data_IF_863930443812
#
_entry.id   IF_863930443812
#
_cell.length_a   1.000
_cell.length_b   1.000
_cell.length_c   1.000
_cell.angle_alpha   90.00
_cell.angle_beta   90.00
_cell.angle_gamma   90.00
#
_symmetry.space_group_name_H-M   'P 1'
#
loop_
_entity.id
_entity.type
_entity.pdbx_description
1 polymer ?
#
# COMPACT_ATOMS: atom_id res chain seq x y z
N UNK A 1 13.68 3.21 22.30
CA UNK A 1 15.17 1.65 20.91
C UNK A 1 15.33 1.45 22.08
N UNK A 2 14.75 0.08 22.64
CA UNK A 2 15.04 -0.35 23.53
C UNK A 2 16.18 -1.35 23.05
N UNK A 3 17.50 -1.71 23.52
CA UNK A 3 18.98 -2.22 23.91
C UNK A 3 18.98 -3.48 23.56
N UNK A 4 18.01 -4.37 22.88
CA UNK A 4 17.93 -5.47 23.36
C UNK A 4 19.05 -6.50 23.07
N UNK A 5 20.03 -6.30 22.08
CA UNK A 5 21.10 -6.77 21.46
C UNK A 5 22.03 -6.39 22.60
N UNK A 6 22.46 -5.92 23.22
CA UNK A 6 23.18 -5.55 24.73
C UNK A 6 22.51 -6.57 25.75
N UNK A 7 21.52 -7.39 25.91
CA UNK A 7 20.96 -7.77 27.48
C UNK A 7 21.16 -9.32 26.68
N UNK A 8 21.31 -10.12 28.12
CA UNK A 8 21.16 -11.57 27.82
C UNK A 8 20.09 -12.07 27.64
N UNK A 9 19.99 -13.11 27.09
CA UNK A 9 18.61 -13.76 26.13
C UNK A 9 17.79 -14.22 27.22
N UNK A 10 17.93 -14.23 28.39
CA UNK A 10 17.22 -14.74 29.50
C UNK A 10 16.55 -13.32 30.27
N UNK A 11 16.81 -12.31 30.23
CA UNK A 11 16.45 -10.92 30.61
C UNK A 11 15.67 -10.62 29.85
N UNK A 12 15.79 -10.97 28.36
CA UNK A 12 15.16 -10.41 26.94
C UNK A 12 13.60 -11.59 26.93
N UNK A 13 14.12 -12.63 27.08
CA UNK A 13 12.59 -13.31 27.32
C UNK A 13 11.83 -13.36 28.70
N UNK A 14 12.04 -13.12 29.74
CA UNK A 14 11.90 -12.40 30.56
C UNK A 14 10.74 -11.72 30.27
N UNK A 15 11.39 -10.23 30.13
CA UNK A 15 11.12 -8.41 29.80
C UNK A 15 9.86 -8.71 28.66
N UNK A 16 10.00 -9.61 27.56
CA UNK A 16 9.21 -10.50 26.61
C UNK A 16 8.06 -11.51 26.75
N UNK A 17 8.32 -11.54 27.92
CA UNK A 17 6.71 -12.89 28.28
C UNK A 17 7.09 -14.06 27.95
N UNK A 18 8.43 -14.34 27.23
CA UNK A 18 8.22 -15.22 25.94
C UNK A 18 9.52 -16.77 26.82
N UNK A 19 9.30 -17.58 26.16
CA UNK A 19 9.69 -18.70 26.15
C UNK A 19 11.02 -19.33 25.24
N UNK A 20 11.70 -20.44 25.69
CA UNK A 20 12.77 -21.06 24.87
C UNK A 20 12.17 -21.65 24.03
N UNK A 21 10.60 -22.07 24.35
CA UNK A 21 9.62 -22.74 23.83
C UNK A 21 8.76 -21.91 22.49
N UNK A 22 9.24 -20.81 22.45
CA UNK A 22 8.49 -19.77 22.07
C UNK A 22 7.33 -19.67 22.74
N UNK A 23 6.42 -18.46 22.31
CA UNK A 23 5.04 -18.41 22.54
C UNK A 23 4.03 -19.54 21.92
N UNK A 24 2.96 -19.40 22.97
CA UNK A 24 1.37 -20.55 23.08
C UNK A 24 0.84 -20.02 21.54
N UNK A 25 0.01 -20.82 21.42
CA UNK A 25 -0.66 -20.09 19.69
C UNK A 25 -1.86 -18.93 20.25
N UNK A 26 -2.43 -19.63 21.95
CA UNK A 26 -3.40 -18.08 21.82
C UNK A 26 -2.67 -16.71 22.67
N UNK A 27 -1.75 -16.79 23.65
CA UNK A 27 -0.72 -15.78 23.51
C UNK A 27 -0.16 -14.80 22.22
N UNK A 28 0.19 -15.55 20.97
CA UNK A 28 -0.27 -15.06 19.62
C UNK A 28 -1.25 -14.31 19.23
N UNK A 29 -2.46 -15.27 19.21
CA UNK A 29 -3.79 -14.15 19.30
C UNK A 29 -4.23 -12.91 19.75
N UNK A 30 -3.50 -12.91 21.23
CA UNK A 30 -4.16 -11.93 22.19
C UNK A 30 -3.02 -10.72 22.25
N UNK A 31 -1.70 -11.11 21.10
CA UNK A 31 -1.07 -10.52 21.41
C UNK A 31 -0.64 -9.35 19.88
N UNK A 32 -1.33 -10.17 18.67
CA UNK A 32 -2.21 -9.46 17.64
C UNK A 32 -3.22 -8.78 18.06
N UNK A 33 -4.53 -9.24 18.75
CA UNK A 33 -4.84 -8.59 18.58
C UNK A 33 -5.09 -6.95 19.07
N UNK A 34 -4.18 -6.77 20.29
CA UNK A 34 -3.22 -6.14 20.91
C UNK A 34 -2.17 -5.13 20.32
N UNK A 35 -1.25 -5.81 19.00
CA UNK A 35 -0.16 -5.20 18.35
C UNK A 35 -0.63 -4.57 17.21
N UNK A 36 -1.80 -5.21 16.56
CA UNK A 36 -2.28 -5.15 15.16
C UNK A 36 -0.98 -6.45 14.43
N UNK A 37 -1.23 -6.16 12.85
CA UNK A 37 -0.38 -7.13 12.06
C UNK A 37 0.91 -6.47 11.73
N UNK A 38 2.17 -7.29 11.91
CA UNK A 38 2.74 -7.11 11.40
C UNK A 38 3.00 -6.22 9.65
N UNK A 39 2.42 -5.49 9.46
CA UNK A 39 1.98 -4.86 8.01
C UNK A 39 3.02 -3.58 7.79
N UNK A 40 3.43 -3.10 6.84
CA UNK A 40 3.67 -1.59 6.39
C UNK A 40 2.15 -1.44 6.30
N UNK A 41 1.85 0.43 6.95
CA UNK A 41 0.45 0.97 6.10
C UNK A 41 1.04 1.03 4.52
N UNK A 42 -0.51 0.31 4.39
CA UNK A 42 -0.55 0.48 3.19
C UNK A 42 -0.94 1.96 2.46
N UNK A 43 0.25 2.34 1.55
CA UNK A 43 -0.41 3.66 0.61
C UNK A 43 -1.41 3.15 0.65
N UNK A 44 -2.63 4.19 0.77
CA UNK A 44 -3.83 4.14 0.79
C UNK A 44 -3.93 4.18 -1.16
N UNK A 45 -5.16 3.48 -1.58
CA UNK A 45 -5.15 3.64 -3.41
C UNK A 45 -5.37 4.88 -3.61
N UNK A 46 -4.57 5.47 -4.29
CA UNK A 46 -5.01 7.04 -4.61
C UNK A 46 -6.21 7.15 -5.09
N UNK A 47 -7.06 7.89 -4.30
CA UNK A 47 -8.55 8.20 -4.32
C UNK A 47 -8.85 8.44 -5.68
N UNK A 48 -9.60 8.19 -6.53
CA UNK A 48 -9.81 8.47 -8.09
C UNK A 48 -10.07 10.16 -8.15
N UNK A 49 -10.72 10.64 -7.68
CA UNK A 49 -10.90 12.35 -7.61
C UNK A 49 -9.18 12.72 -7.84
N UNK A 50 -8.50 12.16 -6.61
CA UNK A 50 -7.03 12.28 -6.55
C UNK A 50 -6.20 12.34 -8.19
N UNK A 51 -6.49 10.82 -8.24
CA UNK A 51 -5.57 10.58 -10.18
C UNK A 51 -6.39 11.50 -10.75
N UNK A 52 -7.94 11.73 -11.04
CA UNK A 52 -8.30 12.90 -12.06
C UNK A 52 -7.66 14.35 -11.84
N UNK A 53 -7.34 14.84 -10.52
CA UNK A 53 -6.81 16.23 -9.90
C UNK A 53 -5.16 15.99 -10.62
N UNK A 54 -4.80 14.88 -10.37
CA UNK A 54 -2.97 14.74 -11.33
C UNK A 54 -3.24 15.03 -12.13
N UNK A 55 -4.38 14.94 -13.22
CA UNK A 55 -4.18 15.19 -14.76
C UNK A 55 -4.26 16.50 -14.82
N UNK A 56 -4.81 17.30 -13.89
CA UNK A 56 -4.62 18.98 -14.27
C UNK A 56 -3.59 19.47 -13.78
N UNK A 57 -2.03 18.62 -13.14
CA UNK A 57 -1.40 18.89 -13.04
C UNK A 57 -0.05 18.77 -13.96
N UNK A 58 -0.58 17.83 -15.07
CA UNK A 58 0.53 17.55 -16.42
C UNK A 58 -0.27 18.95 -17.45
N UNK A 59 1.24 19.89 -17.35
CA UNK A 59 1.09 20.36 -18.32
C UNK A 59 0.46 20.65 -19.39
N UNK A 60 0.41 19.34 -20.25
CA UNK A 60 -0.24 19.19 -21.78
C UNK A 60 -1.29 19.13 -21.17
N UNK A 61 -2.17 19.25 -20.33
CA UNK A 61 -3.96 18.39 -19.96
C UNK A 61 -4.08 20.65 -19.86
N UNK A 62 -3.25 21.32 -19.19
CA UNK A 62 -3.61 22.26 -18.76
C UNK A 62 -3.40 22.96 -20.29
N UNK A 63 -2.43 22.55 -20.65
CA UNK A 63 -2.06 23.60 -22.79
C UNK A 63 -4.11 23.22 -23.19
N UNK A 64 -3.95 22.14 -23.66
CA UNK A 64 -5.19 21.42 -24.18
C UNK A 64 -6.91 22.29 -23.55
N UNK A 65 -6.53 22.61 -22.43
CA UNK A 65 -8.24 23.18 -21.34
C UNK A 65 -7.84 24.94 -21.71
N UNK A 66 -6.72 25.14 -21.75
CA UNK A 66 -6.48 26.59 -22.78
C UNK A 66 -7.01 27.01 -23.98
N UNK A 67 -6.67 25.83 -24.78
CA UNK A 67 -6.90 25.51 -26.30
C UNK A 67 -8.45 25.50 -26.37
N UNK A 68 -9.18 24.76 -25.12
CA UNK A 68 -10.56 24.22 -25.46
C UNK A 68 -10.95 25.75 -25.11
N UNK A 69 -11.17 26.39 -24.44
CA UNK A 69 -11.43 27.50 -24.02
C UNK A 69 -11.63 28.58 -24.73
N UNK A 70 -10.05 29.18 -25.89
CA UNK A 70 -10.32 29.73 -26.52
C UNK A 70 -11.02 29.72 -27.89
N UNK A 71 -10.95 28.17 -28.19
CA UNK A 71 -11.78 27.91 -28.97
C UNK A 71 -13.22 28.02 -28.76
N UNK A 72 -14.19 27.97 -27.61
CA UNK A 72 -15.57 28.25 -26.91
C UNK A 72 -15.80 29.85 -27.45
N UNK A 73 -14.72 30.69 -26.97
CA UNK A 73 -14.44 32.35 -27.27
C UNK A 73 -14.96 32.43 -28.45
N UNK A 74 -14.07 31.91 -29.63
CA UNK A 74 -13.98 32.05 -30.60
C UNK A 74 -15.36 31.26 -31.63
N UNK A 75 -16.50 30.69 -30.78
CA UNK A 75 -17.53 29.82 -31.25
C UNK A 75 -17.84 28.62 -31.91
N UNK A 76 -16.17 28.26 -32.12
CA UNK A 76 -15.93 27.01 -32.28
C UNK A 76 -15.88 25.92 -31.90
N UNK A 77 -17.49 25.01 -31.78
CA UNK A 77 -17.91 24.89 -30.75
C UNK A 77 -17.52 23.07 -31.47
N UNK A 78 -17.44 23.19 -33.00
CA UNK A 78 -16.68 21.75 -33.07
C UNK A 78 -15.37 21.11 -32.73
N UNK A 79 -14.37 22.22 -33.14
CA UNK A 79 -12.72 21.96 -32.69
C UNK A 79 -12.72 22.02 -30.90
N UNK A 80 -13.63 22.71 -30.26
CA UNK A 80 -13.74 22.37 -28.92
C UNK A 80 -14.00 20.93 -28.68
N UNK A 81 -14.98 20.67 -29.00
CA UNK A 81 -15.54 19.32 -28.91
C UNK A 81 -15.10 18.38 -28.64
N UNK A 82 -13.94 18.10 -30.49
CA UNK A 82 -12.60 17.14 -30.63
C UNK A 82 -11.51 16.96 -29.16
N UNK A 83 -11.40 18.13 -29.03
CA UNK A 83 -10.58 18.72 -27.82
C UNK A 83 -10.82 18.04 -26.51
N UNK A 84 -12.25 18.03 -26.36
CA UNK A 84 -12.71 17.76 -24.96
C UNK A 84 -12.60 15.75 -25.49
N UNK A 85 -13.23 15.40 -26.34
CA UNK A 85 -13.05 13.90 -26.38
C UNK A 85 -11.74 12.96 -26.13
N UNK A 86 -10.65 13.97 -26.59
CA UNK A 86 -9.23 13.57 -26.37
C UNK A 86 -8.74 13.93 -24.79
N UNK A 87 -9.37 14.41 -24.20
CA UNK A 87 -9.35 14.82 -23.03
C UNK A 87 -9.81 13.53 -22.14
N UNK A 88 -11.27 13.15 -22.41
CA UNK A 88 -11.40 11.79 -21.78
C UNK A 88 -11.43 10.62 -21.97
N UNK A 89 -10.67 10.46 -23.24
CA UNK A 89 -10.01 9.47 -23.72
C UNK A 89 -9.12 9.03 -23.17
N UNK A 90 -7.82 10.46 -22.80
CA UNK A 90 -6.58 10.01 -22.38
C UNK A 90 -6.88 10.21 -20.54
N UNK A 91 -8.31 10.73 -20.42
CA UNK A 91 -8.88 9.96 -18.52
C UNK A 91 -8.74 8.80 -18.35
N UNK A 92 -9.83 7.78 -19.38
CA UNK A 92 -9.55 6.78 -19.34
C UNK A 92 -8.79 5.76 -19.59
N UNK A 93 -7.84 6.01 -20.80
CA UNK A 93 -6.35 5.57 -20.85
C UNK A 93 -5.70 5.18 -19.48
N UNK A 94 -5.53 6.63 -18.58
CA UNK A 94 -4.62 7.27 -17.87
C UNK A 94 -5.20 5.95 -17.00
N UNK A 95 -6.79 6.28 -16.22
CA UNK A 95 -7.20 5.14 -14.97
C UNK A 95 -7.13 3.69 -15.48
N UNK A 96 -7.01 3.30 -16.66
CA UNK A 96 -7.02 1.62 -16.41
C UNK A 96 -5.49 1.49 -16.94
N UNK A 97 -4.53 2.39 -17.07
CA UNK A 97 -2.59 2.00 -17.21
C UNK A 97 -2.48 2.22 -15.36
N UNK A 98 -2.85 3.27 -14.66
CA UNK A 98 -2.54 3.20 -13.28
C UNK A 98 -3.59 1.99 -12.79
N UNK A 99 -4.96 1.74 -13.01
CA UNK A 99 -5.25 0.36 -12.11
C UNK A 99 -4.84 -0.68 -12.34
N UNK A 100 -4.25 -1.04 -13.85
CA UNK A 100 -3.18 -2.63 -14.27
C UNK A 100 -2.00 -2.28 -13.51
N UNK A 101 -1.52 -0.87 -13.46
CA UNK A 101 0.41 -1.15 -12.79
C UNK A 101 -0.16 -1.11 -10.98
N UNK A 102 -0.68 -1.08 -10.30
CA UNK A 102 -1.45 -0.81 -8.96
C UNK A 102 -1.74 -2.64 -8.95
N UNK A 103 -2.63 -3.40 -9.69
CA UNK A 103 -2.75 -4.62 -9.42
C UNK A 103 -1.31 -5.52 -9.86
N UNK A 104 -1.00 -5.37 -10.61
CA UNK A 104 0.50 -5.76 -11.21
C UNK A 104 1.22 -5.89 -9.88
N UNK A 105 1.33 -4.85 -8.93
CA UNK A 105 2.62 -4.46 -7.88
C UNK A 105 1.74 -5.51 -6.49
N UNK A 106 0.14 -5.38 -6.41
CA UNK A 106 -0.35 -6.10 -5.33
C UNK A 106 -0.24 -7.66 -5.74
N UNK A 107 -0.44 -8.11 -7.12
CA UNK A 107 -0.12 -9.68 -7.42
C UNK A 107 1.02 -9.72 -7.08
N UNK A 108 2.33 -9.11 -7.13
CA UNK A 108 3.76 -9.37 -6.68
C UNK A 108 3.83 -9.36 -5.27
N UNK A 109 3.60 -8.52 -4.59
CA UNK A 109 3.32 -8.36 -3.14
C UNK A 109 2.87 -9.58 -2.22
N UNK A 110 1.90 -9.94 -3.14
CA UNK A 110 1.06 -11.53 -2.65
C UNK A 110 2.06 -12.54 -2.72
N UNK A 111 2.71 -12.69 -3.80
CA UNK A 111 3.88 -13.97 -4.52
C UNK A 111 4.74 -13.52 -3.65
N UNK A 112 5.67 -12.16 -2.81
CA UNK A 112 6.57 -11.74 -2.45
C UNK A 112 6.09 -12.35 -1.19
N UNK A 113 5.04 -12.11 -0.37
CA UNK A 113 4.68 -12.16 0.91
C UNK A 113 5.89 -13.07 1.55
N UNK A 114 5.97 -12.48 2.47
CA UNK A 114 7.67 -12.92 3.58
C UNK A 114 6.98 -14.15 4.41
N UNK A 115 7.46 -15.44 3.76
CA UNK A 115 6.98 -16.36 4.88
C UNK A 115 8.11 -16.17 6.23
N UNK A 116 7.79 -16.27 7.49
CA UNK A 116 8.40 -16.29 8.32
C UNK A 116 8.58 -17.58 9.38
N UNK A 117 9.97 -18.26 9.95
CA UNK A 117 9.83 -19.19 10.82
C UNK A 117 9.46 -18.53 11.95
N UNK A 118 8.50 -19.06 13.18
CA UNK A 118 8.41 -18.91 14.59
C UNK A 118 8.44 -20.39 15.39
N UNK A 119 8.86 -20.08 16.28
CA UNK A 119 8.46 -21.30 17.28
C UNK A 119 7.47 -21.13 18.11
N UNK A 120 6.14 -21.74 18.04
CA UNK A 120 4.81 -22.16 18.66
C UNK A 120 4.41 -22.90 19.50
N UNK A 121 4.09 -23.16 20.42
CA UNK A 121 3.52 -24.16 21.43
C UNK A 121 5.18 -25.15 20.93
N UNK A 122 6.38 -24.50 21.61
CA UNK A 122 7.49 -25.37 21.11
C UNK A 122 7.75 -25.80 20.22
N UNK A 123 6.65 -25.98 18.68
CA UNK A 123 7.06 -26.62 17.59
C UNK A 123 7.30 -25.20 16.56
N UNK A 124 8.33 -25.60 15.27
CA UNK A 124 8.98 -24.79 14.84
C UNK A 124 7.48 -24.54 13.25
N UNK A 125 6.93 -23.54 13.13
CA UNK A 125 6.17 -23.07 12.14
C UNK A 125 6.02 -22.45 11.38
N UNK A 126 6.04 -22.41 10.27
CA UNK A 126 6.32 -21.78 8.99
C UNK A 126 4.78 -20.61 8.86
N UNK A 127 4.87 -19.38 9.15
CA UNK A 127 3.55 -18.65 8.99
C UNK A 127 3.94 -16.92 8.20
N UNK A 128 2.60 -16.65 7.31
CA UNK A 128 3.10 -15.05 7.18
C UNK A 128 3.71 -14.35 7.80
N UNK A 129 4.80 -13.14 7.69
CA UNK A 129 5.35 -12.34 7.80
C UNK A 129 4.32 -11.56 9.09
N UNK A 130 2.86 -10.62 7.80
CA UNK A 130 1.83 -10.29 8.65
C UNK A 130 1.81 -11.09 10.14
N UNK A 131 1.94 -12.00 9.94
CA UNK A 131 1.29 -13.21 11.55
C UNK A 131 2.41 -13.52 12.82
N UNK A 132 3.52 -12.68 11.98
CA UNK A 132 4.66 -12.30 12.99
C UNK A 132 4.07 -11.17 14.56
N UNK A 133 4.46 -10.90 15.36
CA UNK A 133 4.50 -10.15 16.34
C UNK A 133 6.03 -9.77 16.85
N UNK A 134 6.56 -8.57 16.68
CA UNK A 134 7.32 -7.87 17.84
C UNK A 134 6.82 -7.18 18.66
N UNK A 135 7.43 -7.33 20.01
CA UNK A 135 6.92 -5.87 21.06
C UNK A 135 8.22 -4.68 20.88
N UNK A 136 7.27 -3.73 20.97
CA UNK A 136 8.12 -2.53 20.30
C UNK A 136 8.78 -2.27 21.95
#
# INVERSE_FOLDING_TARGET
MTDYYSKAAGEVLDELNSSRQGLTSEEAELRRSKYGENRLPEKKRKAQIKLFLEQFKNYLIFILLVAAVIEIFLNKYTESAAIFIVLVINAVLGYTQEYKAQTSIEALRRIAAPKARALRDGVRTQIETAKLQAQE
#
